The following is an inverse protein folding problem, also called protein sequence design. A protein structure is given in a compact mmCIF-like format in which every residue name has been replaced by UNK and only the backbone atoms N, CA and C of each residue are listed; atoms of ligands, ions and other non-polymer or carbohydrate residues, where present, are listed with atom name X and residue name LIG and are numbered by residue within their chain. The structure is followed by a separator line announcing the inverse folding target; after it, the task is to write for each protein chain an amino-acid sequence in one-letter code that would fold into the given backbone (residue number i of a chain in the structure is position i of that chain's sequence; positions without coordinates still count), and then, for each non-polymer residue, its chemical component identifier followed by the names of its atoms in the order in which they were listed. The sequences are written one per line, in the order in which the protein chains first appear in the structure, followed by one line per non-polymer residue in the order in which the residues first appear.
data_IF_899586286766
#
_entry.id   IF_899586286766
#
_cell.length_a   1.000
_cell.length_b   1.000
_cell.length_c   1.000
_cell.angle_alpha   90.00
_cell.angle_beta   90.00
_cell.angle_gamma   90.00
#
_symmetry.space_group_name_H-M   'P 1'
#
loop_
_entity.id
_entity.type
_entity.pdbx_description
1 polymer ?
#
# COMPACT_ATOMS: atom_id res chain seq x y z
N UNK A 1 15.22 1.06 5.15
CA UNK A 1 15.65 0.18 4.06
C UNK A 1 16.47 -0.19 3.23
N UNK A 2 17.06 -1.35 3.10
CA UNK A 2 18.24 -1.87 1.74
C UNK A 2 17.54 -2.36 0.37
N UNK A 3 18.27 -2.27 -0.11
CA UNK A 3 17.90 -2.78 -1.65
C UNK A 3 17.53 -3.70 -1.57
N UNK A 4 18.01 -5.12 -0.79
CA UNK A 4 17.45 -6.23 -0.98
C UNK A 4 15.67 -6.40 -0.26
N UNK A 5 15.41 -5.29 0.04
CA UNK A 5 14.12 -5.07 0.63
C UNK A 5 13.05 -4.86 -0.61
N UNK A 6 13.69 -4.75 -1.65
CA UNK A 6 12.77 -4.38 -2.79
C UNK A 6 12.81 -5.51 -4.10
N UNK A 7 11.30 -6.04 -4.15
CA UNK A 7 11.64 -7.29 -4.82
C UNK A 7 10.63 -6.98 -6.10
N UNK A 8 11.41 -6.86 -7.23
CA UNK A 8 10.85 -6.43 -8.61
C UNK A 8 10.08 -7.61 -9.19
N UNK A 9 10.43 -8.44 -9.23
CA UNK A 9 9.91 -9.47 -9.53
C UNK A 9 8.29 -9.53 -9.25
N UNK A 10 8.42 -9.48 -7.80
CA UNK A 10 7.33 -10.22 -7.31
C UNK A 10 6.26 -8.57 -6.87
N UNK A 11 6.85 -7.51 -7.29
CA UNK A 11 6.70 -6.06 -6.57
C UNK A 11 5.68 -5.96 -5.08
N UNK A 12 6.94 -6.35 -4.73
CA UNK A 12 6.65 -6.25 -3.35
C UNK A 12 7.91 -5.55 -2.66
N UNK A 13 7.41 -5.16 -1.54
CA UNK A 13 8.30 -4.41 -0.51
C UNK A 13 8.49 -4.58 1.00
N UNK A 14 9.35 -5.40 0.93
CA UNK A 14 9.66 -6.14 2.13
C UNK A 14 10.36 -5.18 3.62
N UNK A 15 9.20 -4.96 4.56
CA UNK A 15 9.74 -4.38 5.71
C UNK A 15 9.37 -5.03 6.83
N UNK A 16 10.40 -5.41 6.75
CA UNK A 16 11.00 -6.66 7.62
C UNK A 16 11.20 -5.63 9.14
N UNK A 17 10.14 -5.56 10.41
CA UNK A 17 9.95 -4.87 11.39
C UNK A 17 11.31 -5.76 12.32
N UNK A 18 12.18 -6.57 12.17
CA UNK A 18 13.44 -7.22 12.66
C UNK A 18 14.59 -6.16 12.32
N UNK A 19 14.21 -5.38 11.25
CA UNK A 19 15.53 -4.60 10.56
C UNK A 19 15.34 -2.87 10.30
N UNK A 20 13.60 -2.55 10.62
CA UNK A 20 13.10 -1.18 10.74
C UNK A 20 12.51 -1.45 11.71
N UNK A 21 13.07 -0.26 12.32
CA UNK A 21 12.20 0.13 13.96
C UNK A 21 10.57 1.01 13.28
N UNK A 22 10.02 -0.07 13.06
CA UNK A 22 8.48 -0.19 12.57
C UNK A 22 8.24 0.09 14.51
N UNK A 23 6.79 1.34 14.24
CA UNK A 23 6.21 1.59 15.32
C UNK A 23 5.48 0.36 15.77
N UNK A 24 5.52 -0.19 16.60
CA UNK A 24 4.68 -1.14 16.83
C UNK A 24 5.05 -2.87 16.22
N UNK A 25 6.40 -2.97 15.98
CA UNK A 25 7.19 -4.51 15.80
C UNK A 25 6.42 -5.50 15.02
N UNK A 26 5.67 -4.83 13.87
CA UNK A 26 4.91 -5.76 13.22
C UNK A 26 5.49 -5.59 11.57
N UNK A 27 5.90 -6.76 11.43
CA UNK A 27 6.62 -6.33 9.67
C UNK A 27 5.22 -5.81 8.64
N UNK A 28 5.50 -5.43 7.76
CA UNK A 28 4.36 -5.00 6.97
C UNK A 28 4.73 -5.51 5.26
N UNK A 29 4.67 -6.38 4.68
CA UNK A 29 4.44 -6.55 3.27
C UNK A 29 3.70 -5.57 2.40
N UNK A 30 4.29 -4.35 1.74
CA UNK A 30 3.57 -3.67 0.86
C UNK A 30 3.82 -4.02 -0.43
N UNK A 31 2.56 -4.42 -0.63
CA UNK A 31 2.49 -4.78 -2.61
C UNK A 31 2.16 -3.72 -3.59
N UNK A 32 2.76 -3.71 -4.71
CA UNK A 32 1.97 -2.51 -5.39
C UNK A 32 0.87 -2.18 -5.02
N UNK A 33 0.72 -0.79 -5.21
CA UNK A 33 -0.76 0.07 -5.60
C UNK A 33 -0.96 -0.42 -7.38
N UNK A 34 -2.03 -0.05 -7.44
CA UNK A 34 -2.48 0.26 -8.72
C UNK A 34 -2.32 1.46 -9.49
N UNK A 35 -1.30 1.99 -9.43
CA UNK A 35 -0.39 3.15 -9.51
C UNK A 35 -0.09 2.98 -10.85
N UNK A 36 0.16 4.47 -11.45
CA UNK A 36 0.54 4.68 -13.33
C UNK A 36 1.81 4.32 -13.07
N UNK A 37 1.84 3.62 -14.20
CA UNK A 37 3.46 2.62 -14.81
C UNK A 37 4.68 3.26 -14.66
N UNK A 38 4.94 4.90 -14.59
CA UNK A 38 5.92 5.57 -14.39
C UNK A 38 6.47 5.42 -13.44
N UNK A 39 6.01 5.34 -11.97
CA UNK A 39 6.37 5.05 -10.59
C UNK A 39 7.29 3.61 -10.68
N UNK A 40 6.35 2.73 -11.33
CA UNK A 40 7.26 1.09 -11.49
C UNK A 40 9.11 1.90 -12.57
N UNK A 41 8.61 2.32 -13.24
CA UNK A 41 9.97 3.03 -14.58
C UNK A 41 10.80 3.64 -13.30
N UNK A 42 10.50 4.29 -12.46
CA UNK A 42 10.99 5.54 -11.37
C UNK A 42 12.04 4.44 -10.98
N UNK A 43 11.31 3.24 -10.29
CA UNK A 43 11.67 2.68 -9.06
C UNK A 43 12.97 2.00 -9.54
N UNK A 44 12.84 0.73 -10.82
CA UNK A 44 13.44 -0.12 -11.66
C UNK A 44 14.88 0.62 -11.87
N UNK A 45 14.32 2.16 -12.75
CA UNK A 45 15.45 2.59 -13.16
C UNK A 45 16.58 2.83 -12.09
N UNK A 46 15.96 3.36 -10.71
CA UNK A 46 16.80 3.89 -9.92
C UNK A 46 17.58 2.33 -9.33
N UNK A 47 17.02 1.15 -9.21
CA UNK A 47 17.69 0.05 -8.76
C UNK A 47 18.82 -0.56 -9.31
N UNK A 48 18.30 -0.12 -10.83
CA UNK A 48 19.73 -0.42 -11.99
C UNK A 48 20.78 0.67 -11.84
N UNK A 49 20.48 2.00 -11.29
CA UNK A 49 21.52 3.20 -10.97
C UNK A 49 22.34 2.63 -10.26
N UNK A 50 21.71 2.10 -8.74
CA UNK A 50 22.47 1.43 -7.91
C UNK A 50 23.95 0.55 -8.36
N UNK A 51 23.23 -0.47 -8.68
CA UNK A 51 23.49 -1.47 -9.26
C UNK A 51 24.95 -0.88 -9.84
N UNK A 52 24.74 -0.50 -11.24
CA UNK A 52 25.83 0.38 -11.80
C UNK A 52 27.11 1.06 -11.32
N UNK A 53 26.60 1.61 -9.89
CA UNK A 53 27.22 2.27 -9.08
C UNK A 53 28.17 1.53 -7.91
N UNK A 54 27.50 -0.05 -8.13
CA UNK A 54 27.96 -1.20 -7.15
C UNK A 54 27.40 -1.18 -5.96
N UNK A 55 26.30 -0.92 -5.52
CA UNK A 55 25.69 -1.31 -4.34
C UNK A 55 24.83 -2.66 -4.91
N UNK A 56 25.30 -3.31 -3.73
CA UNK A 56 24.71 -4.39 -3.41
C UNK A 56 23.68 -4.48 -2.66
N UNK A 57 22.93 -5.96 -2.28
CA UNK A 57 21.72 -6.03 -1.57
C UNK A 57 21.71 -5.60 -0.31
N UNK A 58 22.69 -5.57 0.47
CA UNK A 58 22.87 -5.55 1.92
C UNK A 58 23.27 -3.59 1.99
N UNK A 59 23.41 -2.81 1.15
CA UNK A 59 23.07 -1.19 1.06
C UNK A 59 22.03 -0.74 1.36
N UNK A 60 22.04 0.23 1.57
CA UNK A 60 21.22 1.27 1.72
C UNK A 60 20.29 1.62 0.56
N UNK A 61 19.22 1.35 0.43
CA UNK A 61 17.92 1.88 -0.58
C UNK A 61 18.08 3.03 -1.18
N UNK A 62 17.95 3.96 0.38
CA UNK A 62 18.21 5.17 0.20
C UNK A 62 19.73 5.68 1.15
N UNK A 63 20.24 5.87 0.57
CA UNK A 63 21.99 6.21 1.51
C UNK A 63 22.01 7.29 2.15
N UNK A 64 22.84 7.87 3.49
CA UNK A 64 23.07 8.59 4.14
C UNK A 64 23.64 9.24 2.96
N UNK A 65 22.90 10.39 2.79
CA UNK A 65 23.92 11.64 2.26
C UNK A 65 25.67 12.55 2.53
N UNK A 66 25.82 12.04 4.23
CA UNK A 66 27.13 12.58 4.46
C UNK A 66 28.12 11.41 4.32
N UNK A 67 27.20 10.02 4.51
CA UNK A 67 28.49 8.93 4.01
C UNK A 67 28.84 9.44 2.23
N UNK A 68 27.82 9.29 1.37
CA UNK A 68 28.19 10.11 0.22
C UNK A 68 29.02 10.95 -0.31
N UNK A 69 28.99 12.06 0.71
CA UNK A 69 29.71 13.26 0.43
C UNK A 69 31.50 12.95 0.25
N UNK A 70 31.53 12.20 0.96
CA UNK A 70 32.87 11.66 1.59
C UNK A 70 33.31 10.58 0.62
N UNK A 71 32.87 10.36 -0.93
CA UNK A 71 33.19 9.91 -2.08
C UNK A 71 33.92 7.93 -1.72
N UNK A 72 33.13 7.38 -0.68
CA UNK A 72 33.73 6.10 -0.38
C UNK A 72 33.91 5.00 -1.71
N UNK A 73 34.49 4.39 -1.70
CA UNK A 73 35.05 3.01 -2.31
C UNK A 73 33.73 1.91 -2.43
N UNK A 74 33.13 2.28 -3.42
CA UNK A 74 31.39 1.53 -3.52
C UNK A 74 31.81 -0.18 -4.29
N UNK A 75 33.19 -0.21 -4.87
CA UNK A 75 33.85 -1.46 -5.41
C UNK A 75 35.14 -1.74 -4.80
N UNK A 76 35.45 -3.28 -5.12
CA UNK A 76 36.92 -3.77 -4.66
C UNK A 76 37.33 -3.48 -2.75
N UNK A 77 38.75 -4.41 -2.71
CA UNK A 77 38.53 -4.79 -0.95
C UNK A 77 38.88 -3.61 -0.12
N UNK A 78 38.59 -2.27 -0.34
CA UNK A 78 38.50 -1.05 0.81
C UNK A 78 37.04 -1.08 1.31
N UNK A 79 36.15 -2.01 0.35
CA UNK A 79 34.38 -1.70 0.46
C UNK A 79 33.51 -1.57 1.70
N UNK A 80 32.97 -0.82 1.83
CA UNK A 80 31.64 -1.13 3.19
C UNK A 80 30.30 -0.69 2.18
N UNK A 81 29.78 -1.68 3.66
CA UNK A 81 28.16 -1.36 3.20
C UNK A 81 27.88 0.00 3.51
N UNK A 82 26.97 0.59 2.63
CA UNK A 82 26.24 2.05 2.51
C UNK A 82 25.16 1.79 3.79
N UNK A 83 25.40 3.02 4.66
CA UNK A 83 24.92 3.17 5.43
C UNK A 83 23.08 3.90 4.74
N UNK A 84 22.23 3.37 5.86
CA UNK A 84 21.11 3.49 5.60
C UNK A 84 21.08 5.15 6.48
N UNK A 85 19.73 5.92 5.66
CA UNK A 85 19.98 7.89 5.49
C UNK A 85 19.57 7.21 7.45
N UNK A 86 19.86 8.26 8.35
CA UNK A 86 19.40 7.94 9.54
C UNK A 86 18.42 9.15 9.95
N UNK A 87 17.93 10.18 9.30
CA UNK A 87 16.63 11.46 9.36
C UNK A 87 16.16 11.44 8.45
N UNK A 88 14.94 12.02 8.46
CA UNK A 88 13.68 12.36 7.78
C UNK A 88 13.84 13.16 6.45
N UNK A 89 15.04 14.50 7.06
CA UNK A 89 15.38 15.25 6.63
C UNK A 89 15.97 15.22 5.10
N UNK A 90 16.36 14.47 4.51
CA UNK A 90 16.83 14.15 3.05
C UNK A 90 15.57 13.64 2.40
N UNK A 91 14.65 13.21 2.86
CA UNK A 91 13.21 12.86 2.36
C UNK A 91 12.57 14.19 2.40
N UNK A 92 12.32 15.13 3.11
CA UNK A 92 11.63 16.66 3.03
C UNK A 92 12.65 17.16 1.84
N UNK A 93 13.85 17.47 2.10
CA UNK A 93 14.69 18.47 1.53
C UNK A 93 14.56 17.72 -0.35
N UNK A 94 14.73 16.68 -0.46
CA UNK A 94 14.03 15.71 -1.90
C UNK A 94 12.40 16.38 -2.35
N UNK A 95 11.55 16.74 -1.75
CA UNK A 95 10.15 17.38 -1.68
C UNK A 95 10.16 18.72 -2.05
N UNK A 96 10.74 19.52 -1.05
CA UNK A 96 11.14 20.66 -1.51
C UNK A 96 11.83 21.19 -3.10
N UNK A 97 12.59 20.37 -3.21
CA UNK A 97 13.60 20.94 -4.41
C UNK A 97 12.65 20.02 -5.41
N UNK A 98 11.47 18.87 -5.21
CA UNK A 98 11.09 18.46 -6.76
C UNK A 98 9.85 19.93 -6.45
N UNK A 99 9.08 20.45 -5.73
CA UNK A 99 8.19 21.63 -5.33
C UNK A 99 8.80 23.08 -5.33
N UNK A 100 9.99 23.12 -5.92
CA UNK A 100 10.45 24.46 -6.65
C UNK A 100 10.14 25.60 -7.31
N UNK A 101 9.53 25.04 -8.23
CA UNK A 101 8.80 25.59 -9.19
C UNK A 101 7.60 25.69 -9.44
N UNK A 102 6.95 24.55 -8.16
CA UNK A 102 5.24 24.98 -8.38
C UNK A 102 4.84 25.71 -7.00
N UNK A 103 3.35 26.12 -7.48
CA UNK A 103 2.47 26.84 -6.93
C UNK A 103 2.35 26.16 -5.35
N UNK A 104 2.30 24.69 -5.24
CA UNK A 104 2.18 24.33 -4.02
C UNK A 104 3.28 23.53 -3.51
N UNK A 105 3.78 23.41 -2.33
CA UNK A 105 4.39 22.38 -1.56
C UNK A 105 3.66 21.05 -1.09
N UNK A 106 4.69 20.47 -1.73
CA UNK A 106 3.63 19.13 -1.30
C UNK A 106 4.92 18.35 -0.26
N UNK A 107 4.14 17.24 0.95
CA UNK A 107 4.75 16.65 2.00
C UNK A 107 5.04 15.08 1.90
N UNK A 108 5.87 14.44 1.90
CA UNK A 108 5.81 12.97 2.27
C UNK A 108 4.19 12.19 2.76
N UNK A 109 3.97 13.13 3.93
CA UNK A 109 2.02 12.82 4.26
C UNK A 109 1.16 13.19 2.62
N UNK A 110 1.49 14.43 2.01
CA UNK A 110 0.94 14.34 1.32
C UNK A 110 1.02 13.46 -0.23
N UNK A 111 1.88 12.77 -0.53
CA UNK A 111 1.41 11.13 -0.78
C UNK A 111 0.89 10.30 -0.14
N UNK A 112 1.28 9.82 0.85
CA UNK A 112 -0.06 9.33 1.47
C UNK A 112 -1.19 9.60 1.12
N UNK A 113 -1.74 10.97 2.04
CA UNK A 113 -2.89 11.26 1.28
C UNK A 113 -3.31 10.82 0.10
N UNK A 114 -2.55 11.26 -0.99
CA UNK A 114 -2.87 10.91 -2.27
C UNK A 114 -3.26 9.46 -3.18
N UNK A 115 -2.40 8.63 -2.22
CA UNK A 115 -2.77 7.11 -2.01
C UNK A 115 -4.08 6.68 -1.53
N UNK A 116 -4.76 7.16 -0.45
CA UNK A 116 -5.52 7.04 0.22
C UNK A 116 -7.04 7.50 -0.52
N UNK A 117 -6.80 9.08 -0.69
CA UNK A 117 -7.51 9.38 -1.83
C UNK A 117 -7.91 8.90 -3.44
N UNK A 118 -7.30 8.13 -3.92
CA UNK A 118 -7.11 7.63 -5.41
C UNK A 118 -7.57 6.05 -4.50
N UNK A 119 -8.03 5.66 -3.78
CA UNK A 119 -8.87 5.07 -3.10
C UNK A 119 -10.39 5.24 -3.11
N UNK A 120 -10.12 6.32 -2.56
CA UNK A 120 -12.09 6.73 -2.74
C UNK A 120 -12.71 7.50 -3.99
N UNK A 121 -11.77 7.60 -4.86
CA UNK A 121 -12.30 8.28 -5.67
C UNK A 121 -12.50 6.62 -7.09
N UNK A 122 -12.03 5.64 -6.40
CA UNK A 122 -12.19 4.46 -7.52
C UNK A 122 -13.33 3.81 -7.21
N UNK A 123 -14.20 3.38 -7.95
CA UNK A 123 -15.15 2.57 -7.57
C UNK A 123 -14.76 1.23 -7.41
N UNK A 124 -14.13 0.88 -6.05
CA UNK A 124 -13.46 -0.59 -5.54
C UNK A 124 -14.57 -1.07 -4.87
N UNK A 125 -15.03 -2.35 -5.08
CA UNK A 125 -15.85 -3.15 -4.18
C UNK A 125 -15.02 -3.13 -2.46
N UNK A 126 -15.90 -3.10 -1.31
CA UNK A 126 -15.74 -3.43 -0.06
C UNK A 126 -14.03 -4.47 -0.09
N UNK A 127 -14.09 -5.06 -0.47
CA UNK A 127 -12.69 -6.69 -0.05
C UNK A 127 -11.61 -5.43 -1.46
N UNK A 128 -11.92 -4.93 -1.84
CA UNK A 128 -10.82 -4.15 -2.77
C UNK A 128 -9.95 -3.03 -1.67
N UNK A 129 -11.15 -2.26 -1.03
CA UNK A 129 -11.02 -0.75 -0.05
C UNK A 129 -10.14 -1.34 0.94
N UNK A 130 -10.40 -2.71 1.29
CA UNK A 130 -9.65 -3.53 2.61
C UNK A 130 -8.67 -3.84 2.25
N UNK A 131 -8.27 -4.91 0.93
CA UNK A 131 -7.05 -5.33 0.91
C UNK A 131 -5.76 -4.01 0.44
N UNK A 132 -6.68 -2.91 0.07
CA UNK A 132 -5.75 -1.20 -0.03
C UNK A 132 -5.36 -0.67 0.97
N UNK A 133 -6.19 -0.93 2.13
CA UNK A 133 -6.26 -0.11 3.52
C UNK A 133 -5.11 -1.01 3.65
N UNK A 134 -5.41 -2.21 4.33
CA UNK A 134 -3.85 -3.06 4.68
C UNK A 134 -2.50 -2.99 3.95
N UNK A 135 -2.72 -2.57 2.44
CA UNK A 135 -1.46 -2.55 2.38
C UNK A 135 -0.66 -1.42 2.74
N UNK A 136 -1.38 -0.18 2.95
CA UNK A 136 -1.30 0.53 3.15
C UNK A 136 -0.83 1.52 5.18
N UNK A 137 -0.63 -0.30 5.62
CA UNK A 137 -0.37 -0.74 7.07
C UNK A 137 -1.56 0.00 8.13
N UNK A 138 -2.89 0.71 7.76
CA UNK A 138 -3.98 0.67 8.40
C UNK A 138 -4.68 -0.11 8.58
N UNK A 139 -4.88 -1.21 9.40
CA UNK A 139 -6.12 -1.79 9.97
C UNK A 139 -7.05 -0.81 10.33
N UNK A 140 -7.11 0.00 10.64
CA UNK A 140 -7.93 0.84 11.07
C UNK A 140 -9.41 1.34 10.70
N UNK A 141 -9.29 1.06 9.44
CA UNK A 141 -10.63 1.08 8.46
C UNK A 141 -11.88 1.32 9.43
N UNK A 142 -12.32 2.29 9.73
CA UNK A 142 -13.34 1.91 11.03
C UNK A 142 -14.65 1.17 10.44
N UNK A 143 -15.11 0.99 8.78
CA UNK A 143 -16.23 1.00 8.57
C UNK A 143 -15.56 -0.74 7.64
N UNK A 144 -16.56 -1.89 8.06
CA UNK A 144 -16.44 -3.29 7.84
C UNK A 144 -15.56 -4.10 7.88
N UNK A 145 -14.99 -3.71 9.00
CA UNK A 145 -13.66 -4.68 9.72
C UNK A 145 -14.56 -5.99 10.44
N UNK A 146 -15.93 -6.05 10.78
CA UNK A 146 -16.45 -7.07 11.23
C UNK A 146 -16.53 -8.03 10.32
N UNK A 147 -17.07 -8.18 8.34
CA UNK A 147 -17.43 -8.83 7.70
C UNK A 147 -16.35 -9.84 7.20
N UNK A 148 -14.83 -9.12 6.92
CA UNK A 148 -13.87 -9.55 6.26
C UNK A 148 -12.60 -10.33 6.94
N UNK A 149 -12.37 -9.93 8.50
CA UNK A 149 -11.18 -10.57 8.84
C UNK A 149 -9.74 -10.07 8.54
N UNK A 150 -8.41 -10.49 8.97
CA UNK A 150 -7.57 -10.07 8.13
C UNK A 150 -7.15 -10.99 6.90
N UNK A 151 -7.22 -9.93 5.76
CA UNK A 151 -6.80 -10.90 4.42
C UNK A 151 -5.32 -11.48 4.37
N UNK A 152 -5.09 -12.86 4.14
CA UNK A 152 -3.89 -13.84 3.34
C UNK A 152 -3.22 -12.78 2.75
N UNK A 153 -2.04 -12.92 2.76
CA UNK A 153 -0.93 -12.13 1.66
C UNK A 153 -1.24 -12.45 0.14
N UNK A 154 -1.31 -13.74 0.24
CA UNK A 154 -2.15 -14.04 -1.43
C UNK A 154 -3.46 -13.22 -2.12
N UNK A 155 -4.36 -13.07 -0.60
CA UNK A 155 -5.50 -13.07 -1.34
C UNK A 155 -5.13 -11.53 -1.66
N UNK A 156 -4.47 -10.38 -0.50
CA UNK A 156 -4.46 -9.62 -0.84
C UNK A 156 -3.28 -8.88 -2.28
N UNK A 157 -2.62 -9.79 -2.93
CA UNK A 157 -2.02 -9.59 -4.14
C UNK A 157 -2.81 -9.93 -4.90
N UNK A 158 -3.77 -10.76 -5.22
CA UNK A 158 -4.92 -11.02 -6.37
C UNK A 158 -5.97 -10.26 -6.42
N UNK A 159 -6.65 -9.36 -5.16
CA UNK A 159 -7.41 -8.44 -5.35
C UNK A 159 -6.39 -6.99 -5.65
N UNK A 160 -5.47 -6.55 -5.21
CA UNK A 160 -4.52 -5.31 -5.75
C UNK A 160 -4.46 -5.33 -6.86
N UNK A 161 -4.07 -6.79 -7.73
CA UNK A 161 -3.63 -7.01 -9.04
C UNK A 161 -5.09 -7.10 -9.92
N UNK A 162 -5.98 -7.53 -9.62
CA UNK A 162 -7.42 -7.49 -10.16
C UNK A 162 -7.61 -5.73 -10.20
N UNK A 163 -8.32 -5.03 -9.40
CA UNK A 163 -7.92 -3.72 -9.46
C UNK A 163 -7.09 -3.05 -10.31
N UNK A 164 -6.00 -3.40 -11.27
CA UNK A 164 -5.01 -2.90 -11.71
C UNK A 164 -5.80 -3.32 -13.44
N UNK A 165 -6.13 -4.56 -13.84
CA UNK A 165 -6.74 -4.87 -14.29
C UNK A 165 -8.35 -4.59 -15.11
N UNK A 166 -9.01 -3.76 -14.02
CA UNK A 166 -10.31 -3.28 -14.17
C UNK A 166 -10.39 -2.22 -15.56
N UNK A 167 -10.42 -2.43 -16.56
CA UNK A 167 -11.21 -1.51 -17.25
C UNK A 167 -12.68 -1.03 -17.29
N UNK A 168 -12.50 0.74 -16.70
CA UNK A 168 -13.81 1.42 -15.98
C UNK A 168 -15.37 0.85 -16.65
N UNK A 169 -15.38 -0.09 -17.31
CA UNK A 169 -16.45 -0.72 -18.41
C UNK A 169 -16.97 -1.81 -17.70
N UNK A 170 -16.55 -2.44 -16.29
CA UNK A 170 -17.43 -4.11 -16.17
C UNK A 170 -17.23 -4.11 -14.49
N UNK A 171 -17.82 -2.75 -14.00
CA UNK A 171 -18.57 -3.00 -12.45
C UNK A 171 -19.84 -3.31 -12.56
N UNK A 172 -20.13 -3.68 -12.45
CA UNK A 172 -21.88 -3.88 -12.04
C UNK A 172 -22.40 -2.71 -10.70
N UNK A 173 -22.80 -1.27 -11.69
CA UNK A 173 -22.97 -0.39 -10.36
C UNK A 173 -24.53 -0.58 -10.41
N UNK A 174 -24.89 -1.55 -9.38
CA UNK A 174 -25.89 -1.47 -8.66
C UNK A 174 -26.54 0.06 -7.24
N UNK A 175 -26.91 0.60 -7.93
CA UNK A 175 -27.16 2.27 -7.31
C UNK A 175 -27.40 1.44 -5.83
N UNK A 176 -26.71 2.63 -4.64
CA UNK A 176 -27.27 2.26 -3.37
C UNK A 176 -28.51 1.95 -3.12
N UNK A 177 -29.76 2.58 -4.12
CA UNK A 177 -31.33 2.40 -4.17
C UNK A 177 -31.49 0.78 -4.32
N UNK A 178 -30.73 0.09 -5.23
CA UNK A 178 -30.93 -1.40 -5.01
C UNK A 178 -29.79 -2.37 -3.83
N UNK A 179 -29.44 -1.58 -3.42
CA UNK A 179 -28.57 -1.80 -2.37
C UNK A 179 -29.68 -2.06 -0.87
N UNK A 180 -29.95 -1.14 -0.89
CA UNK A 180 -31.13 -0.49 0.40
C UNK A 180 -32.28 -1.36 0.04
N UNK A 181 -33.09 -1.27 -1.12
CA UNK A 181 -34.04 -2.28 -1.26
C UNK A 181 -33.94 -3.97 -1.09
N UNK A 182 -32.64 -4.11 -1.37
CA UNK A 182 -32.04 -5.65 -1.29
C UNK A 182 -31.81 -6.16 0.28
N UNK A 183 -31.49 -5.21 0.83
CA UNK A 183 -30.80 -5.39 2.40
C UNK A 183 -32.35 -5.51 3.09
N UNK A 184 -33.47 -4.64 2.73
CA UNK A 184 -35.06 -4.05 3.59
C UNK A 184 -35.92 -5.53 2.51
N UNK A 185 -35.64 -6.10 1.57
CA UNK A 185 -36.28 -7.52 0.85
C UNK A 185 -35.78 -8.42 2.40
N UNK A 186 -34.50 -8.66 2.22
CA UNK A 186 -33.73 -9.70 3.16
C UNK A 186 -34.00 -9.73 4.74
N UNK A 187 -34.49 -8.15 5.28
CA UNK A 187 -34.68 -8.00 5.82
C UNK A 187 -36.63 -8.61 6.67
N UNK A 188 -37.12 -8.25 5.80
CA UNK A 188 -38.44 -8.24 5.85
C UNK A 188 -38.83 -9.93 5.58
N UNK A 189 -38.11 -10.53 4.90
CA UNK A 189 -38.24 -11.74 5.23
C UNK A 189 -37.58 -12.52 6.14
N UNK A 190 -36.19 -12.45 6.60
CA UNK A 190 -36.46 -12.80 7.93
C UNK A 190 -36.79 -12.19 9.63
N UNK A 191 -37.86 -11.73 8.82
CA UNK A 191 -38.91 -10.90 9.76
C UNK A 191 -39.97 -11.79 9.82
N UNK A 192 -40.55 -11.94 8.68
CA UNK A 192 -41.92 -12.89 8.34
C UNK A 192 -41.27 -14.56 8.81
N UNK A 193 -40.06 -14.90 8.81
CA UNK A 193 -39.57 -16.25 8.92
C UNK A 193 -40.22 -16.20 10.63
N UNK A 194 -39.25 -15.16 11.41
CA UNK A 194 -39.57 -15.26 12.91
C UNK A 194 -40.85 -15.19 13.31
N UNK A 195 -42.19 -14.49 12.34
CA UNK A 195 -43.61 -14.24 12.98
C UNK A 195 -44.19 -15.76 12.45
N UNK A 196 -43.44 -16.16 11.65
CA UNK A 196 -44.58 -17.32 11.32
C UNK A 196 -43.75 -18.73 12.23
N UNK A 197 -42.80 -18.87 13.03
CA UNK A 197 -42.41 -19.76 14.18
C UNK A 197 -43.26 -19.51 15.75
N UNK A 198 -43.41 -18.21 15.78
CA UNK A 198 -43.74 -17.53 16.49
C UNK A 198 -45.38 -17.69 17.34
N UNK A 199 -46.04 -18.43 15.85
CA UNK A 199 -47.05 -18.57 15.91
C UNK A 199 -47.38 -20.15 15.99
N UNK A 200 -46.71 -20.68 15.96
CA UNK A 200 -46.66 -22.56 15.99
C UNK A 200 -46.31 -22.80 17.64
N UNK A 201 -46.73 -22.03 18.55
CA UNK A 201 -46.41 -22.61 20.05
C UNK A 201 -47.16 -22.13 20.61
N UNK A 202 -48.69 -21.98 21.27
CA UNK A 202 -49.32 -21.64 21.69
C UNK A 202 -50.16 -22.62 21.83
N UNK A 203 -50.56 -24.04 23.11
CA UNK A 203 -51.09 -25.06 23.43
C UNK A 203 -52.71 -24.22 23.99
#
# INVERSE_FOLDING_TARGET
MRVKNIDIANRLILQDASVVRAKGGKSIDIFRFPLPPLFKTIVVEWMDRLRQLGFTEEDALFADLKYLKHRPALSGSGRKVVPVMTTTHAVTEAFEIACRDSERKFTPHAVKHTIGAERDERALTQLERKAWSQNMGHENEQTTERYYGKLSDERRIEVLEAIGGHDESDAPSISDDVKIALLDAVYDQCIKERTSRGQRGAP
#
